data_IF_662327210751
#
_entry.id   IF_662327210751
#
_cell.length_a   1.000
_cell.length_b   1.000
_cell.length_c   1.000
_cell.angle_alpha   90.00
_cell.angle_beta   90.00
_cell.angle_gamma   90.00
#
_symmetry.space_group_name_H-M   'P 1'
#
loop_
_entity.id
_entity.type
_entity.pdbx_description
1 polymer ?
#
# COMPACT_ATOMS: atom_id res chain seq x y z
N UNK A 1 13.60 6.32 -17.31
CA UNK A 1 13.97 6.29 -15.76
C UNK A 1 14.83 4.85 -14.86
N UNK A 2 15.56 5.77 -13.79
CA UNK A 2 16.22 5.03 -12.98
C UNK A 2 16.29 5.25 -11.70
N UNK A 3 15.50 4.35 -10.99
CA UNK A 3 14.87 4.83 -9.69
C UNK A 3 15.78 3.55 -9.02
N UNK A 4 16.51 4.01 -7.79
CA UNK A 4 16.37 2.75 -6.55
C UNK A 4 16.02 3.44 -5.37
N UNK A 5 14.74 2.59 -4.77
CA UNK A 5 14.19 2.75 -3.33
C UNK A 5 14.90 1.91 -2.35
N UNK A 6 15.52 2.23 -1.59
CA UNK A 6 15.87 1.54 0.11
C UNK A 6 14.99 1.33 0.98
N UNK A 7 15.69 0.46 1.92
CA UNK A 7 14.44 0.48 3.03
C UNK A 7 14.45 1.60 3.66
N UNK A 8 13.26 2.10 4.40
CA UNK A 8 12.51 3.24 5.11
C UNK A 8 11.44 3.59 4.32
N UNK A 9 11.14 4.70 4.65
CA UNK A 9 9.92 5.88 3.49
C UNK A 9 10.13 6.36 2.53
N UNK A 10 9.76 5.98 1.34
CA UNK A 10 10.09 6.68 0.24
C UNK A 10 8.64 7.23 -0.28
N UNK A 11 8.49 8.83 -0.45
CA UNK A 11 7.20 9.49 -0.87
C UNK A 11 8.03 9.79 -2.60
N UNK A 12 6.92 9.28 -3.46
CA UNK A 12 6.57 9.69 -5.12
C UNK A 12 5.71 10.77 -5.00
N UNK A 13 5.68 12.13 -4.93
CA UNK A 13 5.90 13.33 -5.45
C UNK A 13 5.59 13.60 -6.72
N UNK A 14 4.15 13.93 -7.57
CA UNK A 14 4.50 14.62 -8.61
C UNK A 14 3.08 14.70 -9.22
N UNK A 15 2.28 15.91 -10.05
CA UNK A 15 0.53 15.99 -10.53
C UNK A 15 0.36 14.75 -10.90
N UNK A 16 -0.69 14.93 -10.92
CA UNK A 16 -1.77 13.82 -11.38
C UNK A 16 -1.36 13.48 -12.71
N UNK A 17 -1.15 11.88 -13.22
CA UNK A 17 -1.10 11.77 -14.51
C UNK A 17 0.72 11.81 -14.64
N UNK A 18 1.96 11.74 -13.58
CA UNK A 18 2.78 11.98 -13.48
C UNK A 18 3.52 10.51 -13.79
N UNK A 19 2.64 9.35 -13.87
CA UNK A 19 3.41 8.13 -13.98
C UNK A 19 3.15 7.29 -12.19
N UNK A 20 3.13 8.64 -11.17
CA UNK A 20 3.22 7.09 -9.97
C UNK A 20 2.49 5.95 -9.56
N UNK A 21 1.58 6.11 -10.17
CA UNK A 21 0.74 4.35 -9.79
C UNK A 21 1.18 3.25 -10.92
N UNK A 22 1.16 4.15 -11.94
CA UNK A 22 1.66 3.00 -13.00
C UNK A 22 3.16 2.43 -12.02
N UNK A 23 4.06 3.23 -11.57
CA UNK A 23 5.26 3.17 -11.44
C UNK A 23 4.89 1.89 -10.20
N UNK A 24 3.74 2.03 -9.30
CA UNK A 24 3.34 1.04 -8.12
C UNK A 24 3.21 -0.07 -8.75
N UNK A 25 2.38 0.04 -9.96
CA UNK A 25 2.06 -1.53 -10.53
C UNK A 25 3.35 -1.79 -10.71
N UNK A 26 4.05 -1.53 -11.35
CA UNK A 26 5.29 -1.89 -11.97
C UNK A 26 6.04 -2.98 -10.68
N UNK A 27 6.24 -2.31 -9.68
CA UNK A 27 6.91 -2.57 -8.87
C UNK A 27 6.43 -4.09 -7.33
N UNK A 28 5.11 -4.18 -8.04
CA UNK A 28 4.04 -5.34 -7.43
C UNK A 28 3.95 -6.39 -8.55
N UNK A 29 4.79 -5.96 -10.08
CA UNK A 29 4.32 -6.73 -11.13
C UNK A 29 2.72 -6.83 -11.46
N UNK A 30 1.75 -5.84 -10.64
CA UNK A 30 0.62 -5.94 -11.50
C UNK A 30 0.45 -5.55 -13.56
N UNK A 31 2.08 -4.48 -13.66
CA UNK A 31 2.11 -4.77 -14.99
C UNK A 31 3.28 -4.54 -15.16
N UNK A 32 3.92 -5.03 -16.66
CA UNK A 32 5.15 -5.37 -16.86
C UNK A 32 5.87 -3.83 -17.59
N UNK A 33 7.12 -3.46 -17.83
CA UNK A 33 7.65 -2.27 -17.84
C UNK A 33 7.74 -2.64 -19.87
N UNK A 34 7.32 -1.85 -20.65
CA UNK A 34 7.91 -1.82 -21.56
C UNK A 34 9.33 -1.71 -22.03
N UNK A 35 9.97 -1.54 -21.82
CA UNK A 35 11.09 -1.22 -21.44
C UNK A 35 12.34 -1.38 -20.06
N UNK A 36 13.10 -1.89 -20.15
CA UNK A 36 14.47 -1.84 -18.78
C UNK A 36 13.90 -3.19 -18.28
N UNK A 37 14.29 -3.04 -16.72
CA UNK A 37 14.02 -3.71 -15.55
C UNK A 37 13.75 -3.46 -13.99
N UNK A 38 12.59 -4.71 -13.77
CA UNK A 38 12.63 -4.21 -12.09
C UNK A 38 12.54 -4.98 -11.39
N UNK A 39 14.02 -4.58 -10.10
CA UNK A 39 14.58 -5.57 -9.72
C UNK A 39 13.72 -5.51 -7.94
N UNK A 40 13.72 -6.37 -7.53
CA UNK A 40 12.90 -6.66 -5.87
C UNK A 40 14.32 -7.89 -5.27
N UNK A 41 14.96 -6.97 -4.23
CA UNK A 41 16.53 -7.20 -3.93
C UNK A 41 17.10 -8.12 -4.65
N UNK A 42 17.59 -7.09 -6.18
CA UNK A 42 18.50 -7.74 -6.88
C UNK A 42 18.02 -8.57 -8.11
N UNK A 43 17.19 -9.34 -7.97
CA UNK A 43 16.15 -10.63 -9.08
C UNK A 43 15.11 -9.19 -9.84
N UNK A 44 15.13 -9.80 -11.20
CA UNK A 44 14.30 -8.90 -11.84
C UNK A 44 12.85 -9.44 -11.63
N UNK A 45 11.60 -8.80 -11.31
CA UNK A 45 10.48 -9.31 -10.48
C UNK A 45 9.91 -10.04 -11.99
N UNK A 46 9.83 -10.29 -12.78
CA UNK A 46 9.53 -11.06 -13.99
C UNK A 46 10.05 -12.50 -13.80
N UNK A 47 10.98 -12.68 -12.88
CA UNK A 47 12.12 -13.81 -12.44
C UNK A 47 11.03 -14.57 -11.49
N UNK A 48 10.27 -13.59 -10.52
CA UNK A 48 9.82 -14.37 -9.07
C UNK A 48 8.46 -14.69 -10.24
N UNK A 49 7.64 -15.80 -9.17
CA UNK A 49 6.11 -15.97 -8.42
C UNK A 49 5.94 -14.02 -8.16
N UNK A 50 4.26 -14.05 -9.24
CA UNK A 50 3.44 -12.97 -9.15
C UNK A 50 2.97 -13.50 -7.85
N UNK A 51 2.30 -14.21 -7.14
CA UNK A 51 1.53 -14.26 -6.04
C UNK A 51 2.49 -14.01 -5.26
N UNK A 52 3.92 -14.79 -4.70
CA UNK A 52 5.01 -14.52 -3.99
C UNK A 52 5.32 -13.10 -3.93
N UNK A 53 5.65 -12.53 -4.91
CA UNK A 53 6.08 -11.20 -5.11
C UNK A 53 5.23 -10.32 -4.33
N UNK A 54 3.74 -10.39 -4.45
CA UNK A 54 2.76 -9.42 -4.42
C UNK A 54 2.05 -9.56 -3.07
N UNK A 55 3.03 -11.00 -1.93
CA UNK A 55 2.64 -11.27 -0.67
C UNK A 55 3.61 -10.08 0.16
N UNK A 56 5.45 -10.17 -0.72
CA UNK A 56 5.79 -9.66 -0.31
C UNK A 56 5.94 -8.28 -0.18
N UNK A 57 5.32 -7.41 -1.59
CA UNK A 57 5.36 -6.12 -2.28
C UNK A 57 3.60 -5.78 -2.22
N UNK A 58 2.94 -5.56 -0.99
CA UNK A 58 1.75 -5.04 -0.97
C UNK A 58 1.17 -3.79 -1.55
N UNK A 59 0.39 -3.86 -2.12
CA UNK A 59 -0.64 -2.44 -2.74
C UNK A 59 -1.86 -2.34 -2.24
N UNK A 60 -1.91 -1.07 -1.75
CA UNK A 60 -2.81 -0.63 -0.76
C UNK A 60 -3.47 0.59 -1.91
N UNK A 61 -4.65 0.52 -2.77
CA UNK A 61 -5.02 1.24 -3.99
C UNK A 61 -5.41 2.42 -3.35
N UNK A 62 -6.10 3.34 -4.25
CA UNK A 62 -6.30 4.93 -4.16
C UNK A 62 -7.90 4.94 -3.33
N UNK A 63 -8.71 3.75 -4.53
CA UNK A 63 -9.74 3.74 -3.96
C UNK A 63 -10.30 2.38 -3.52
N UNK A 64 -10.08 1.94 -2.69
CA UNK A 64 -11.25 0.82 -1.31
C UNK A 64 -11.90 -0.01 -2.33
N UNK A 65 -11.50 -1.54 -2.78
CA UNK A 65 -12.40 -1.95 -3.28
C UNK A 65 -12.51 -3.47 -2.56
N UNK A 66 -13.53 -3.18 -1.31
CA UNK A 66 -13.28 -4.82 -0.71
C UNK A 66 -14.38 -5.49 -1.66
N UNK A 67 -14.10 -6.92 -1.21
CA UNK A 67 -14.19 -8.42 -1.84
C UNK A 67 -15.55 -8.60 -1.04
N UNK A 68 -16.90 -8.82 -1.64
CA UNK A 68 -17.95 -9.34 -0.80
C UNK A 68 -17.91 -10.24 0.45
N UNK A 69 -18.68 -9.79 1.62
CA UNK A 69 -18.21 -10.47 2.62
C UNK A 69 -18.22 -9.70 4.03
N UNK A 70 -17.31 -10.33 4.96
CA UNK A 70 -17.77 -9.40 5.91
C UNK A 70 -15.63 -9.08 6.12
N UNK A 71 -15.65 -7.73 7.11
CA UNK A 71 -14.08 -7.36 7.78
C UNK A 71 -13.20 -8.47 7.64
N UNK A 72 -13.68 -9.10 8.28
CA UNK A 72 -12.41 -10.43 8.39
C UNK A 72 -12.31 -11.14 7.19
N UNK A 73 -13.31 -11.17 6.03
CA UNK A 73 -13.58 -12.12 4.80
C UNK A 73 -11.80 -11.26 4.17
N UNK A 74 -12.35 -10.07 3.83
CA UNK A 74 -11.40 -9.02 3.30
C UNK A 74 -9.83 -9.01 3.80
N UNK A 75 -9.70 -8.91 5.38
CA UNK A 75 -8.33 -9.03 5.80
C UNK A 75 -7.79 -10.68 5.35
N UNK A 76 -8.65 -11.90 5.69
CA UNK A 76 -7.53 -12.84 5.49
C UNK A 76 -7.93 -13.52 4.46
N UNK A 77 -8.70 -12.48 3.65
CA UNK A 77 -8.21 -12.86 1.78
C UNK A 77 -6.80 -13.83 1.58
N UNK A 78 -5.75 -12.91 1.58
CA UNK A 78 -4.48 -12.83 1.27
C UNK A 78 -4.27 -14.40 2.02
N UNK A 79 -4.04 -14.29 2.96
CA UNK A 79 -3.67 -15.21 3.65
C UNK A 79 -4.30 -16.76 3.48
N UNK A 80 -5.54 -16.81 3.10
CA UNK A 80 -6.12 -17.72 2.81
C UNK A 80 -5.82 -18.43 1.17
N UNK A 81 -5.51 -17.40 0.39
CA UNK A 81 -4.98 -18.08 -0.69
C UNK A 81 -3.63 -18.64 -0.69
N UNK A 82 -2.93 -18.56 0.69
CA UNK A 82 -1.57 -19.56 0.81
C UNK A 82 -1.57 -20.25 1.70
N UNK A 83 -2.89 -20.54 1.46
CA UNK A 83 -3.34 -22.09 2.82
C UNK A 83 -3.43 -21.61 4.12
N UNK A 84 -3.25 -20.20 4.53
CA UNK A 84 -2.62 -19.54 5.37
C UNK A 84 -3.92 -19.48 6.47
N UNK A 85 -3.89 -19.57 7.85
CA UNK A 85 -4.71 -19.07 8.84
C UNK A 85 -4.34 -17.92 9.65
N UNK A 86 -4.95 -16.48 9.54
CA UNK A 86 -4.51 -15.52 10.44
C UNK A 86 -5.97 -14.53 10.80
N UNK A 87 -5.57 -14.41 12.26
CA UNK A 87 -6.30 -13.87 13.19
C UNK A 87 -6.50 -12.34 12.72
N UNK A 88 -7.73 -12.05 12.26
CA UNK A 88 -7.82 -10.83 11.64
C UNK A 88 -7.69 -9.34 12.78
N UNK A 89 -7.89 -9.65 13.93
CA UNK A 89 -7.71 -8.70 15.12
C UNK A 89 -6.63 -7.91 14.70
N UNK A 90 -5.17 -8.68 14.86
CA UNK A 90 -4.09 -7.96 15.05
C UNK A 90 -4.04 -6.89 13.78
N UNK A 91 -4.00 -7.19 12.01
CA UNK A 91 -3.89 -6.39 11.21
C UNK A 91 -4.87 -5.36 11.17
N UNK A 92 -6.56 -5.55 12.00
CA UNK A 92 -6.94 -4.60 12.03
C UNK A 92 -6.77 -3.10 13.23
N UNK A 93 -5.89 -3.72 14.25
CA UNK A 93 -5.61 -2.48 15.01
C UNK A 93 -4.54 -1.53 14.60
N UNK A 94 -3.64 -2.61 13.71
CA UNK A 94 -2.66 -1.86 12.80
C UNK A 94 -3.41 -0.78 12.25
N UNK A 95 -3.95 -1.34 11.25
CA UNK A 95 -5.16 -0.27 10.36
C UNK A 95 -6.22 0.80 11.03
N UNK A 96 -5.95 0.62 12.38
CA UNK A 96 -6.55 1.77 13.21
C UNK A 96 -8.00 1.40 12.95
N UNK A 97 -8.22 0.03 12.94
CA UNK A 97 -9.99 -0.57 13.65
C UNK A 97 -9.92 -1.47 14.73
N UNK A 98 -10.94 -0.98 15.09
CA UNK A 98 -11.58 -1.78 16.52
C UNK A 98 -11.80 -3.31 15.64
N UNK A 99 -11.56 -3.89 16.60
CA UNK A 99 -11.67 -5.17 16.14
C UNK A 99 -13.10 -6.01 15.71
N UNK A 100 -13.96 -5.36 16.48
CA UNK A 100 -15.54 -5.62 16.30
C UNK A 100 -15.94 -5.35 15.16
N UNK A 101 -15.63 -4.28 14.48
CA UNK A 101 -15.29 -4.39 12.79
C UNK A 101 -15.82 -5.81 12.14
N UNK A 102 -14.79 -7.08 12.70
CA UNK A 102 -14.72 -8.12 12.00
C UNK A 102 -15.69 -8.35 10.84
N UNK A 103 -16.72 -8.64 11.76
CA UNK A 103 -18.25 -9.85 11.83
C UNK A 103 -18.90 -8.09 10.66
N UNK A 104 -18.26 -6.81 10.97
CA UNK A 104 -19.55 -5.89 9.86
C UNK A 104 -19.35 -6.83 8.01
N UNK A 105 -20.11 -6.01 7.47
CA UNK A 105 -20.23 -6.26 6.03
C UNK A 105 -19.41 -5.03 5.18
N UNK A 106 -18.14 -5.56 4.32
CA UNK A 106 -17.18 -4.54 4.18
C UNK A 106 -18.01 -3.84 3.27
N UNK A 107 -18.83 -4.02 2.14
CA UNK A 107 -19.51 -3.00 1.59
C UNK A 107 -20.08 -1.90 1.89
N UNK A 108 -20.97 -2.32 3.63
CA UNK A 108 -21.66 -0.74 3.83
C UNK A 108 -20.91 0.18 5.29
N UNK A 109 -19.31 0.21 5.15
CA UNK A 109 -18.59 0.45 5.66
C UNK A 109 -18.22 2.59 5.04
N UNK A 110 -18.23 3.08 5.66
CA UNK A 110 -17.71 4.53 4.89
C UNK A 110 -16.48 4.27 4.38
N UNK A 111 -16.15 5.29 3.23
CA UNK A 111 -14.70 5.16 2.65
C UNK A 111 -13.35 4.93 3.19
N UNK A 112 -13.35 5.59 4.30
CA UNK A 112 -12.47 5.56 5.42
C UNK A 112 -12.28 4.88 6.11
N UNK A 113 -13.37 3.84 6.66
CA UNK A 113 -13.50 2.67 6.81
C UNK A 113 -12.91 1.27 5.94
N UNK A 114 -13.42 1.67 4.64
CA UNK A 114 -12.95 0.59 3.68
C UNK A 114 -11.48 0.45 3.29
N UNK A 115 -10.97 2.03 3.41
CA UNK A 115 -9.65 2.08 3.16
C UNK A 115 -8.78 1.72 4.02
N UNK A 116 -9.31 1.42 5.72
CA UNK A 116 -8.23 0.71 6.39
C UNK A 116 -8.35 -0.57 6.47
N UNK A 117 -9.37 -1.22 5.90
CA UNK A 117 -9.15 -2.32 5.95
C UNK A 117 -8.79 -2.94 4.49
N UNK A 118 -8.76 -2.37 3.15
CA UNK A 118 -7.75 -2.37 2.26
C UNK A 118 -5.78 -2.29 3.27
N UNK A 119 -5.84 -1.86 4.48
CA UNK A 119 -4.42 -1.64 4.65
C UNK A 119 -4.33 -2.87 5.40
N UNK A 120 -5.62 -3.06 6.12
CA UNK A 120 -5.17 -4.15 7.14
C UNK A 120 -5.29 -5.50 6.26
N UNK A 121 -5.70 -5.71 5.28
CA UNK A 121 -5.72 -6.78 3.77
C UNK A 121 -4.19 -6.98 3.47
N UNK A 122 -3.63 -5.68 3.74
CA UNK A 122 -2.18 -5.60 2.91
C UNK A 122 -1.21 -5.94 4.22
N UNK A 123 -1.46 -5.54 5.49
CA UNK A 123 -0.43 -5.86 6.20
C UNK A 123 -1.03 -7.70 7.09
N UNK A 124 -1.58 -8.22 6.62
CA UNK A 124 -2.13 -9.09 7.21
C UNK A 124 -1.51 -10.53 6.39
N UNK A 125 -0.62 -10.14 5.07
CA UNK A 125 0.37 -10.65 4.68
C UNK A 125 1.82 -10.26 5.36
N UNK A 126 1.93 -9.70 5.94
CA UNK A 126 3.60 -9.24 6.43
C UNK A 126 4.16 -8.69 5.68
N UNK A 127 4.27 -7.84 4.88
CA UNK A 127 4.83 -7.67 3.71
C UNK A 127 6.17 -6.90 4.12
N UNK A 128 7.01 -7.36 3.27
CA UNK A 128 8.30 -6.29 3.68
C UNK A 128 8.15 -5.07 2.82
N UNK A 129 7.45 -5.00 1.83
CA UNK A 129 7.34 -3.34 1.35
C UNK A 129 5.67 -3.42 0.98
N UNK A 130 5.22 -2.36 1.74
CA UNK A 130 3.79 -1.58 1.40
C UNK A 130 3.72 -0.06 0.32
N UNK A 131 3.11 -0.76 -0.51
CA UNK A 131 3.00 0.30 -1.80
C UNK A 131 1.53 0.97 -1.40
N UNK A 132 1.18 2.61 -1.63
CA UNK A 132 0.53 3.10 -1.05
C UNK A 132 -0.15 4.32 -1.93
N UNK A 133 -1.18 3.87 -2.76
CA UNK A 133 -1.21 4.54 -3.74
C UNK A 133 -2.43 6.42 -3.30
N UNK A 134 -2.24 7.22 -2.64
CA UNK A 134 -2.83 8.23 -2.40
C UNK A 134 -4.10 7.50 -1.09
N UNK A 135 -3.32 6.93 -0.07
CA UNK A 135 -4.07 6.28 0.90
C UNK A 135 -5.06 7.19 1.66
N UNK A 136 -4.70 8.61 1.56
CA UNK A 136 -5.52 9.53 2.27
C UNK A 136 -6.25 10.40 2.12
N UNK A 137 -6.67 10.58 0.60
CA UNK A 137 -7.42 11.33 -0.58
C UNK A 137 -8.84 11.28 -0.36
N UNK A 138 -9.46 10.30 0.17
CA UNK A 138 -10.45 10.18 0.12
C UNK A 138 -11.27 10.43 1.57
N UNK A 139 -10.31 10.78 2.87
CA UNK A 139 -10.30 10.77 4.09
C UNK A 139 -10.69 12.27 4.40
N UNK A 140 -11.92 12.00 5.69
CA UNK A 140 -11.96 13.52 6.59
C UNK A 140 -9.99 13.61 7.43
N UNK A 141 -10.30 14.37 8.35
CA UNK A 141 -8.64 15.42 8.12
C UNK A 141 -8.44 14.47 9.94
N UNK A 142 -9.33 14.00 10.51
CA UNK A 142 -9.40 12.81 11.84
C UNK A 142 -8.58 11.38 11.71
N UNK A 143 -9.36 10.77 10.26
CA UNK A 143 -9.42 9.88 9.86
C UNK A 143 -8.28 9.83 9.21
N UNK A 144 -7.32 10.93 8.55
CA UNK A 144 -6.55 10.93 7.53
C UNK A 144 -5.00 10.79 8.73
N UNK A 145 -5.35 11.99 10.10
CA UNK A 145 -4.28 11.60 10.94
C UNK A 145 -4.07 10.36 11.74
N UNK A 146 -5.06 9.42 11.99
CA UNK A 146 -5.33 8.07 12.60
C UNK A 146 -4.79 6.98 11.54
N UNK A 147 -4.76 7.14 10.09
CA UNK A 147 -4.14 6.26 9.38
C UNK A 147 -2.68 6.76 9.18
N UNK A 148 -2.39 8.38 8.91
CA UNK A 148 -0.78 8.42 8.75
C UNK A 148 -0.08 8.13 10.21
N UNK A 149 -0.68 8.05 11.17
CA UNK A 149 -0.05 7.82 12.66
C UNK A 149 0.58 6.27 12.62
N UNK A 150 -0.43 5.29 12.15
CA UNK A 150 -0.78 4.14 11.68
C UNK A 150 0.61 3.89 10.99
N UNK A 151 0.89 4.43 10.12
CA UNK A 151 1.41 4.29 8.76
C UNK A 151 3.35 4.74 9.30
N UNK A 152 3.26 5.63 9.96
CA UNK A 152 4.66 6.27 10.81
C UNK A 152 4.96 4.74 11.55
N UNK A 153 3.81 4.36 12.60
CA UNK A 153 4.47 3.13 13.20
C UNK A 153 5.05 1.84 12.71
N UNK A 154 5.04 1.67 11.46
CA UNK A 154 4.83 0.44 10.73
C UNK A 154 6.85 0.32 10.89
N UNK A 155 7.70 0.55 11.53
CA UNK A 155 8.81 0.57 11.57
C UNK A 155 9.93 -0.18 11.16
N UNK A 156 9.04 -1.91 10.73
CA UNK A 156 9.67 -2.87 10.44
C UNK A 156 9.17 -2.60 8.78
N UNK A 157 8.13 -2.11 7.98
CA UNK A 157 7.52 -2.24 6.69
C UNK A 157 8.30 -1.29 6.02
N UNK A 158 9.18 -1.46 4.69
CA UNK A 158 9.33 -0.42 3.95
C UNK A 158 7.96 0.38 3.33
N UNK A 159 8.22 1.70 3.01
CA UNK A 159 6.94 2.41 2.62
C UNK A 159 7.19 3.01 1.69
N UNK A 160 6.56 2.96 0.27
CA UNK A 160 6.43 3.66 -0.75
C UNK A 160 5.19 4.37 -1.17
N UNK A 161 5.05 5.65 -0.78
CA UNK A 161 4.03 6.44 -0.78
C UNK A 161 3.59 7.33 -1.60
N UNK A 162 2.84 7.20 -2.33
CA UNK A 162 2.14 8.33 -3.72
C UNK A 162 1.59 8.90 -2.87
N UNK A 163 1.90 10.38 -3.18
CA UNK A 163 1.10 12.00 -2.65
C UNK A 163 1.26 12.70 -3.82
N UNK A 164 0.34 13.54 -3.75
CA UNK A 164 0.21 15.01 -4.09
C UNK A 164 0.51 16.32 -3.35
N UNK A 165 0.31 15.17 -2.06
CA UNK A 165 0.74 16.80 -0.79
C UNK A 165 1.67 16.86 -0.29
N UNK A 166 2.53 17.82 -0.39
CA UNK A 166 3.96 18.00 -0.05
C UNK A 166 4.05 17.78 1.80
N UNK A 167 2.91 18.20 2.26
CA UNK A 167 2.91 18.57 4.00
C UNK A 167 3.05 16.86 3.79
N UNK A 168 2.19 16.20 3.42
CA UNK A 168 2.02 14.35 3.79
C UNK A 168 3.75 13.57 3.30
N UNK A 169 4.17 14.10 2.54
CA UNK A 169 5.40 13.70 1.99
C UNK A 169 6.46 13.63 3.23
N UNK A 170 6.31 14.90 3.41
CA UNK A 170 7.46 15.33 4.52
C UNK A 170 7.38 14.81 5.92
N UNK A 171 6.26 14.92 6.14
CA UNK A 171 5.80 13.73 7.25
C UNK A 171 5.95 12.03 7.63
N UNK A 172 5.76 11.64 6.26
CA UNK A 172 5.55 10.34 6.46
C UNK A 172 6.97 9.34 5.76
N UNK A 173 7.66 10.44 5.00
CA UNK A 173 8.95 9.85 4.20
C UNK A 173 10.67 10.87 4.76
N UNK A 174 11.29 9.68 4.87
CA UNK A 174 12.46 9.66 5.27
C UNK A 174 13.08 10.26 3.70
N UNK A 175 12.74 10.04 2.28
CA UNK A 175 13.14 10.56 1.44
C UNK A 175 11.70 10.63 0.38
N UNK A 176 11.87 11.92 -0.04
CA UNK A 176 11.06 12.28 -1.20
C UNK A 176 11.91 12.28 -2.57
N UNK A 177 10.85 11.74 -3.79
CA UNK A 177 11.07 11.43 -4.97
C UNK A 177 9.90 12.26 -5.90
N UNK A 178 10.45 13.30 -6.66
CA UNK A 178 9.79 13.93 -7.50
C UNK A 178 9.80 13.35 -9.08
N UNK A 179 8.67 13.27 -9.25
CA UNK A 179 7.79 12.74 -10.53
C UNK A 179 7.12 13.92 -11.91
N UNK A 180 7.26 14.04 -12.65
CA UNK A 180 7.08 14.73 -13.61
C UNK A 180 7.04 13.97 -15.00
N UNK A 181 5.95 14.02 -16.21
CA UNK A 181 6.23 13.64 -17.27
C UNK A 181 6.86 12.10 -17.49
N UNK A 182 6.62 11.29 -16.48
CA UNK A 182 7.11 9.86 -16.23
C UNK A 182 8.46 9.64 -15.73
N UNK A 183 9.22 11.43 -15.46
CA UNK A 183 10.78 11.15 -15.22
C UNK A 183 10.83 11.45 -13.58
N UNK A 184 12.44 11.13 -13.44
CA UNK A 184 12.49 11.81 -12.19
C UNK A 184 13.00 13.03 -11.75
N UNK A 185 12.55 14.02 -11.09
CA UNK A 185 13.38 15.17 -11.28
C UNK A 185 13.62 15.80 -10.27
N UNK A 186 14.87 16.28 -10.19
CA UNK A 186 15.51 16.70 -8.45
C UNK A 186 14.81 17.39 -7.43
#
# INVERSE_FOLDING_TARGET
>A
MSLAISSGSTALLGPSGSGKSTLLRLLNRLADPDQGTVRFHGTDVRELDPLELRRRVGLVPQLPAPVAGTVADNVCFGPRLHGEQVDPEQPLRLAGLDPSFAERDASRLSVGEQQRVMLARALALEPEVLLLDEPTAALDEDTKEAVEATLASLAAVSLVLVTHERAQAERLADRIIRLEGGRVTA
#
